data_IF_732930251168
#
_entry.id   IF_732930251168
#
_cell.length_a   1.000
_cell.length_b   1.000
_cell.length_c   1.000
_cell.angle_alpha   90.00
_cell.angle_beta   90.00
_cell.angle_gamma   90.00
#
_symmetry.space_group_name_H-M   'P 1'
#
loop_
_entity.id
_entity.type
_entity.pdbx_description
1 polymer ?
#
# COMPACT_ATOMS: atom_id res chain seq x y z
N UNK A 1 -15.39 20.80 73.69
CA UNK A 1 -16.56 20.87 72.91
C UNK A 1 -16.07 22.69 73.00
N UNK A 2 -14.75 23.43 72.29
CA UNK A 2 -15.15 24.57 72.39
C UNK A 2 -16.09 25.34 71.18
N UNK A 3 -16.80 26.49 71.57
CA UNK A 3 -17.74 26.80 70.75
C UNK A 3 -16.76 27.92 70.21
N UNK A 4 -16.75 28.25 69.12
CA UNK A 4 -15.82 29.48 68.47
C UNK A 4 -17.04 30.66 68.17
N UNK A 5 -17.10 31.43 68.87
CA UNK A 5 -17.58 32.60 68.42
C UNK A 5 -17.31 33.27 67.25
N UNK A 6 -17.64 33.18 66.43
CA UNK A 6 -17.33 34.79 65.08
C UNK A 6 -17.48 35.90 66.21
N UNK A 7 -16.38 36.82 65.51
CA UNK A 7 -16.40 38.22 66.09
C UNK A 7 -17.66 38.67 65.22
N UNK A 8 -18.86 39.71 66.43
CA UNK A 8 -19.87 40.17 66.10
C UNK A 8 -19.27 41.28 65.19
N UNK A 9 -19.96 42.00 63.85
CA UNK A 9 -19.44 43.32 63.21
C UNK A 9 -19.82 44.65 63.68
N UNK A 10 -18.76 45.09 64.20
CA UNK A 10 -18.92 45.70 65.11
C UNK A 10 -19.87 47.47 64.04
N UNK A 11 -19.36 47.38 62.90
CA UNK A 11 -20.64 48.43 62.34
C UNK A 11 -21.63 48.12 62.25
N UNK A 12 -22.46 47.30 62.87
CA UNK A 12 -24.02 46.39 62.48
C UNK A 12 -24.62 46.58 64.35
N UNK A 13 -25.71 47.64 64.75
CA UNK A 13 -25.94 47.89 65.92
C UNK A 13 -26.74 47.16 66.42
N UNK A 14 -27.25 45.53 65.65
CA UNK A 14 -27.88 44.47 66.29
C UNK A 14 -26.75 43.67 66.37
N UNK A 15 -25.88 43.29 65.59
CA UNK A 15 -24.69 42.33 65.24
C UNK A 15 -23.82 42.72 67.04
N UNK A 16 -23.69 44.23 67.30
CA UNK A 16 -23.16 44.89 68.62
C UNK A 16 -24.06 44.64 70.17
N UNK A 17 -25.43 44.58 69.73
CA UNK A 17 -26.11 44.13 71.27
C UNK A 17 -26.35 42.66 71.06
N UNK A 18 -26.07 42.02 70.44
CA UNK A 18 -26.48 40.64 70.75
C UNK A 18 -24.60 39.73 70.50
N UNK A 19 -23.84 40.74 70.84
CA UNK A 19 -22.23 39.74 70.80
C UNK A 19 -22.32 38.64 72.18
N UNK A 20 -21.75 37.88 72.15
CA UNK A 20 -21.50 36.95 72.73
C UNK A 20 -20.01 36.81 73.03
N UNK A 21 -19.24 36.60 74.51
CA UNK A 21 -17.66 36.59 74.79
C UNK A 21 -17.59 35.41 75.43
N UNK A 22 -16.56 34.95 75.30
CA UNK A 22 -15.67 33.42 76.39
C UNK A 22 -15.35 33.93 77.68
N UNK A 23 -16.04 33.12 78.70
CA UNK A 23 -16.04 33.62 80.32
C UNK A 23 -14.73 33.42 80.66
N UNK A 24 -14.09 34.00 81.43
CA UNK A 24 -12.58 34.13 81.79
C UNK A 24 -13.02 33.90 83.96
N UNK A 25 -12.19 33.04 84.61
CA UNK A 25 -12.48 32.94 85.87
C UNK A 25 -12.13 34.36 86.89
N UNK A 26 -11.70 35.44 86.25
CA UNK A 26 -11.72 36.62 86.58
C UNK A 26 -12.25 37.56 85.32
N UNK A 27 -12.98 38.26 85.82
CA UNK A 27 -13.78 39.17 84.34
C UNK A 27 -15.16 40.18 84.62
N UNK A 28 -15.48 41.11 83.73
CA UNK A 28 -16.37 42.19 84.55
C UNK A 28 -17.83 41.11 84.11
N UNK A 29 -18.96 41.82 85.21
CA UNK A 29 -20.14 41.43 85.10
C UNK A 29 -20.81 41.26 83.94
N UNK A 30 -21.20 39.79 83.60
CA UNK A 30 -21.63 39.51 82.07
C UNK A 30 -23.09 40.04 82.21
N UNK A 31 -24.02 40.65 83.01
CA UNK A 31 -25.18 41.52 82.76
C UNK A 31 -25.09 43.26 82.75
N UNK A 32 -23.94 43.32 83.10
CA UNK A 32 -23.56 44.86 82.96
C UNK A 32 -23.40 45.03 81.95
N UNK A 33 -22.36 44.25 81.21
CA UNK A 33 -21.73 44.10 79.92
C UNK A 33 -22.95 43.90 78.68
N UNK A 34 -23.53 42.95 79.07
CA UNK A 34 -25.40 42.92 78.35
C UNK A 34 -26.05 43.94 78.09
N UNK A 35 -26.25 44.56 79.20
CA UNK A 35 -27.27 46.07 79.44
C UNK A 35 -26.40 46.93 78.58
N UNK A 36 -24.81 47.20 78.89
CA UNK A 36 -23.97 48.43 77.81
C UNK A 36 -24.33 48.32 76.96
N UNK A 37 -23.86 46.99 75.90
CA UNK A 37 -24.09 46.49 74.89
C UNK A 37 -25.35 47.07 73.93
N UNK A 38 -26.46 46.62 75.01
CA UNK A 38 -27.59 47.14 74.53
C UNK A 38 -27.88 48.56 74.26
N UNK A 39 -27.46 49.00 75.10
CA UNK A 39 -27.49 50.60 75.38
C UNK A 39 -26.44 51.02 73.68
N UNK A 40 -25.27 50.76 73.52
CA UNK A 40 -24.83 50.96 72.65
C UNK A 40 -25.27 50.41 70.88
N UNK A 41 -25.50 49.44 71.19
CA UNK A 41 -26.69 49.08 70.04
C UNK A 41 -27.62 50.19 69.49
N UNK A 42 -28.38 50.90 70.63
CA UNK A 42 -29.35 51.64 70.33
C UNK A 42 -28.72 52.80 69.66
N UNK A 43 -27.48 53.60 70.41
CA UNK A 43 -27.37 54.44 69.95
C UNK A 43 -26.61 54.46 68.75
N UNK A 44 -26.07 53.29 68.25
CA UNK A 44 -25.30 52.91 66.76
C UNK A 44 -26.42 52.90 66.06
N UNK A 45 -27.27 52.42 66.20
CA UNK A 45 -28.50 52.41 65.78
C UNK A 45 -29.03 54.05 65.06
N UNK A 46 -28.99 54.86 66.14
CA UNK A 46 -29.92 56.15 65.99
C UNK A 46 -28.65 57.09 65.21
N UNK A 47 -27.17 56.65 65.53
CA UNK A 47 -26.31 57.32 64.15
C UNK A 47 -26.57 57.59 63.29
N UNK A 48 -26.45 55.48 63.10
CA UNK A 48 -26.96 55.44 61.30
C UNK A 48 -28.04 55.93 60.99
N UNK A 49 -29.59 55.90 61.52
CA UNK A 49 -30.75 56.55 61.24
C UNK A 49 -30.13 58.06 60.42
N UNK A 50 -29.68 58.64 61.48
CA UNK A 50 -28.81 60.19 61.36
C UNK A 50 -28.30 60.02 59.88
N UNK A 51 -27.28 60.15 59.98
CA UNK A 51 -26.39 59.56 58.63
C UNK A 51 -26.96 59.40 57.43
N UNK A 52 -27.88 58.40 57.57
CA UNK A 52 -28.59 58.16 56.70
C UNK A 52 -29.97 59.51 56.18
N UNK A 53 -30.00 59.78 57.00
CA UNK A 53 -31.21 61.09 56.85
C UNK A 53 -29.98 62.44 56.19
N UNK A 54 -29.13 62.69 56.66
CA UNK A 54 -27.71 63.56 56.71
C UNK A 54 -27.50 63.19 54.88
N UNK A 55 -27.17 61.99 54.48
CA UNK A 55 -26.65 61.54 53.17
C UNK A 55 -28.02 62.41 52.26
N UNK A 56 -29.34 61.87 52.38
CA UNK A 56 -30.28 62.32 51.63
C UNK A 56 -31.14 63.61 51.38
N UNK A 57 -30.53 64.22 52.75
CA UNK A 57 -30.44 65.96 52.58
C UNK A 57 -29.31 66.43 51.60
N UNK A 58 -28.42 65.69 51.69
CA UNK A 58 -26.81 66.19 51.24
C UNK A 58 -27.48 65.79 49.72
N UNK A 59 -28.08 64.65 49.27
CA UNK A 59 -28.16 63.98 47.78
C UNK A 59 -29.22 65.21 47.32
N UNK A 60 -30.59 65.37 47.99
CA UNK A 60 -31.99 65.91 47.94
C UNK A 60 -30.91 67.94 47.28
N UNK A 61 -29.75 68.34 48.25
CA UNK A 61 -29.65 69.70 47.63
C UNK A 61 -28.29 69.51 46.51
N UNK A 62 -27.78 68.49 46.61
CA UNK A 62 -27.00 68.04 44.76
C UNK A 62 -28.13 68.36 43.97
N UNK A 63 -28.94 67.71 44.04
CA UNK A 63 -29.76 67.44 43.13
C UNK A 63 -30.43 69.06 42.49
N UNK A 64 -30.90 69.22 43.88
CA UNK A 64 -31.60 71.31 43.99
C UNK A 64 -30.35 71.92 43.07
N UNK A 65 -29.46 72.08 43.82
CA UNK A 65 -28.10 72.90 43.05
C UNK A 65 -27.90 72.65 41.62
N UNK A 66 -28.03 71.66 41.31
CA UNK A 66 -28.25 71.17 39.61
C UNK A 66 -29.58 70.94 38.71
N UNK A 67 -30.48 71.54 39.90
CA UNK A 67 -31.88 71.55 39.01
C UNK A 67 -32.58 73.11 39.01
N UNK A 68 -31.41 74.09 39.32
CA UNK A 68 -31.81 75.81 39.68
C UNK A 68 -31.77 75.98 38.24
N UNK A 69 -33.15 76.67 38.01
CA UNK A 69 -33.27 77.63 36.92
C UNK A 69 -32.09 78.82 36.56
N UNK A 70 -30.87 78.33 35.47
CA UNK A 70 -29.95 79.51 35.60
C UNK A 70 -28.50 78.68 35.98
N UNK A 71 -28.60 77.62 36.75
CA UNK A 71 -26.98 77.02 36.87
C UNK A 71 -26.21 76.20 35.81
N UNK A 72 -27.19 75.85 34.44
CA UNK A 72 -26.31 75.12 33.75
C UNK A 72 -26.70 76.22 32.37
N UNK A 73 -25.83 77.26 32.26
CA UNK A 73 -25.50 77.87 30.93
C UNK A 73 -24.85 77.57 29.69
N UNK A 74 -25.44 78.06 28.99
CA UNK A 74 -24.72 77.03 27.33
C UNK A 74 -23.24 77.40 27.21
N UNK A 75 -22.82 78.29 27.61
CA UNK A 75 -21.25 78.50 27.47
C UNK A 75 -20.37 77.39 29.01
N UNK A 76 -21.25 77.31 29.86
CA UNK A 76 -20.62 76.04 30.87
C UNK A 76 -21.30 74.68 30.39
N UNK A 77 -22.68 74.70 29.68
CA UNK A 77 -22.63 73.16 28.99
C UNK A 77 -21.52 73.11 27.41
N UNK A 78 -21.27 73.81 26.66
CA UNK A 78 -20.41 73.51 25.68
C UNK A 78 -18.91 73.46 26.20
N UNK A 79 -18.40 74.01 27.14
CA UNK A 79 -17.00 73.97 27.32
C UNK A 79 -17.04 72.30 28.27
N UNK A 80 -17.97 71.95 29.26
CA UNK A 80 -17.82 70.68 29.46
C UNK A 80 -17.81 69.53 28.67
N UNK A 81 -18.66 69.88 27.66
CA UNK A 81 -18.93 68.96 26.85
C UNK A 81 -17.56 68.72 25.50
N UNK A 82 -16.84 69.77 25.32
CA UNK A 82 -15.58 70.15 24.75
C UNK A 82 -14.55 69.37 25.25
N UNK A 83 -14.29 69.80 26.60
CA UNK A 83 -13.52 69.15 27.57
C UNK A 83 -13.50 67.10 27.57
N UNK A 84 -15.06 66.28 27.69
CA UNK A 84 -15.67 65.61 27.37
C UNK A 84 -15.22 64.76 26.69
N UNK A 85 -15.46 65.27 25.51
CA UNK A 85 -15.29 65.17 24.08
C UNK A 85 -13.62 64.83 23.70
N UNK A 86 -12.76 65.68 23.65
CA UNK A 86 -11.40 65.47 23.84
C UNK A 86 -10.77 64.72 24.50
N UNK A 87 -11.54 64.95 25.89
CA UNK A 87 -11.15 63.39 26.48
C UNK A 87 -11.37 61.72 26.16
N UNK A 88 -12.68 61.75 25.72
CA UNK A 88 -13.28 60.47 24.98
C UNK A 88 -12.15 60.43 24.00
N UNK A 89 -11.95 61.13 22.68
CA UNK A 89 -10.76 61.37 21.39
C UNK A 89 -9.45 60.51 22.14
N UNK A 90 -9.27 61.31 23.06
CA UNK A 90 -7.54 60.64 23.18
C UNK A 90 -7.73 59.23 23.72
N UNK A 91 -8.66 58.90 24.87
CA UNK A 91 -8.79 57.45 25.09
C UNK A 91 -9.02 56.58 24.31
N UNK A 92 -9.85 57.05 22.92
CA UNK A 92 -10.08 56.18 22.08
C UNK A 92 -8.90 56.14 20.83
N UNK A 93 -7.78 57.18 20.98
CA UNK A 93 -6.81 57.10 20.58
C UNK A 93 -5.81 55.86 20.85
N UNK A 94 -5.75 56.32 22.36
CA UNK A 94 -4.74 55.15 22.74
C UNK A 94 -5.08 53.96 22.63
N UNK A 95 -6.22 53.41 22.91
CA UNK A 95 -7.01 52.64 22.73
C UNK A 95 -6.93 51.64 21.83
N UNK A 96 -6.63 52.81 20.71
CA UNK A 96 -6.65 52.05 18.63
C UNK A 96 -5.00 52.36 18.47
N UNK A 97 -3.80 53.10 19.57
CA UNK A 97 -2.49 52.84 19.20
C UNK A 97 -2.24 51.00 20.20
N UNK A 98 -2.51 50.86 21.46
CA UNK A 98 -2.78 49.97 21.93
C UNK A 98 -3.08 48.40 21.28
N UNK A 99 -4.19 48.25 20.08
CA UNK A 99 -5.25 47.64 19.72
C UNK A 99 -3.79 47.12 18.15
N UNK A 100 -3.27 48.12 17.71
CA UNK A 100 -2.05 48.11 16.62
C UNK A 100 -1.15 47.35 17.31
N UNK A 101 -0.38 47.67 17.96
CA UNK A 101 0.46 46.95 18.50
C UNK A 101 0.20 45.96 19.25
N UNK A 102 -0.97 45.38 19.87
CA UNK A 102 -1.14 44.06 20.22
C UNK A 102 -1.81 43.45 18.74
N UNK A 103 -2.28 44.02 17.46
CA UNK A 103 -2.43 42.99 16.47
C UNK A 103 -0.97 42.94 15.88
N UNK A 104 -0.49 43.62 15.83
CA UNK A 104 1.01 43.20 15.28
C UNK A 104 1.77 42.51 15.94
N UNK A 105 1.80 42.22 17.40
CA UNK A 105 2.41 40.96 17.86
C UNK A 105 1.89 39.79 17.87
N UNK A 106 0.51 39.59 18.04
CA UNK A 106 -0.53 38.69 16.74
C UNK A 106 0.03 38.32 16.00
N UNK A 107 0.30 39.16 14.64
CA UNK A 107 0.70 38.88 13.24
C UNK A 107 1.85 38.21 13.41
N UNK A 108 3.07 38.74 14.33
CA UNK A 108 4.48 38.30 14.56
C UNK A 108 4.32 36.89 15.39
N UNK A 109 3.38 36.35 16.24
CA UNK A 109 3.63 35.57 16.61
C UNK A 109 2.82 34.38 15.33
N UNK A 110 1.65 34.67 15.09
CA UNK A 110 1.06 33.94 14.17
C UNK A 110 2.02 33.18 12.98
N UNK A 111 2.70 34.61 12.29
CA UNK A 111 3.72 33.98 11.36
C UNK A 111 5.21 33.33 11.99
N UNK A 112 5.81 33.44 12.51
CA UNK A 112 6.41 32.62 13.16
C UNK A 112 6.16 31.16 13.95
N UNK A 113 4.77 30.79 14.41
CA UNK A 113 4.16 30.09 14.15
C UNK A 113 3.98 29.04 13.13
N UNK A 114 3.59 29.81 11.76
CA UNK A 114 3.04 29.67 10.59
C UNK A 114 4.45 28.79 9.64
N UNK A 115 5.62 29.29 9.70
CA UNK A 115 6.57 29.25 9.51
C UNK A 115 7.57 27.95 10.11
N UNK A 116 7.21 27.80 11.53
CA UNK A 116 7.53 26.60 11.92
C UNK A 116 7.12 25.75 11.58
N UNK A 117 5.62 25.61 11.65
CA UNK A 117 5.04 24.57 11.29
C UNK A 117 5.58 23.96 9.53
N UNK A 118 5.55 25.42 9.19
CA UNK A 118 6.00 25.19 7.06
C UNK A 118 7.20 24.43 6.95
N UNK A 119 8.22 24.51 8.41
CA UNK A 119 9.84 24.00 8.27
C UNK A 119 9.05 22.20 8.52
N UNK A 120 8.84 22.36 9.52
CA UNK A 120 8.04 21.04 9.70
C UNK A 120 7.29 19.78 9.08
N UNK A 121 6.43 20.38 8.73
CA UNK A 121 5.86 19.51 7.57
C UNK A 121 6.59 19.41 6.36
N UNK A 122 7.82 20.49 6.05
CA UNK A 122 8.72 20.00 4.90
C UNK A 122 9.52 18.98 5.27
N UNK A 123 10.01 19.24 6.44
CA UNK A 123 10.99 18.08 6.91
C UNK A 123 10.30 16.57 7.05
N UNK A 124 9.50 16.60 7.56
CA UNK A 124 8.02 15.22 7.54
C UNK A 124 8.07 14.89 6.29
N UNK A 125 7.95 15.97 5.38
CA UNK A 125 7.48 15.46 3.90
C UNK A 125 8.97 15.00 3.28
N UNK A 126 10.19 15.11 3.58
CA UNK A 126 11.64 15.29 2.60
C UNK A 126 11.71 13.53 3.53
N UNK A 127 11.50 13.34 4.90
CA UNK A 127 11.79 11.86 5.62
C UNK A 127 11.37 11.19 4.81
N UNK A 128 9.35 11.43 4.29
CA UNK A 128 8.35 10.72 4.21
C UNK A 128 9.03 9.70 2.67
N UNK A 129 9.20 10.84 1.46
CA UNK A 129 9.66 10.57 0.29
C UNK A 129 10.72 10.06 0.38
N UNK A 130 11.63 9.78 1.28
CA UNK A 130 12.91 9.50 1.31
C UNK A 130 12.86 8.41 1.85
N UNK A 131 11.80 7.62 2.61
CA UNK A 131 11.52 6.31 3.04
C UNK A 131 10.73 5.54 1.99
N UNK A 132 10.03 6.21 1.45
CA UNK A 132 8.90 5.29 0.13
C UNK A 132 10.13 5.03 -1.05
N UNK A 133 11.11 6.16 -1.71
CA UNK A 133 12.06 6.22 -2.37
C UNK A 133 12.90 4.77 -2.12
N UNK A 134 12.91 4.57 -0.70
CA UNK A 134 14.32 3.67 -0.42
C UNK A 134 13.28 2.40 -0.20
N UNK A 135 12.25 1.97 0.11
CA UNK A 135 11.28 0.97 0.12
C UNK A 135 10.76 0.87 -1.35
N UNK A 136 10.81 1.47 -2.21
CA UNK A 136 10.50 1.08 -3.64
C UNK A 136 11.74 1.09 -5.06
N UNK A 137 13.29 1.38 -4.18
CA UNK A 137 14.23 0.87 -4.33
C UNK A 137 14.48 -0.74 -4.54
N UNK A 138 14.47 -1.23 -2.64
CA UNK A 138 14.26 -2.47 -2.29
C UNK A 138 13.29 -3.47 -2.90
N UNK A 139 12.33 -2.76 -3.37
CA UNK A 139 11.02 -3.62 -3.84
C UNK A 139 11.61 -3.86 -5.42
N UNK A 140 12.00 -2.80 -6.25
CA UNK A 140 12.48 -3.16 -7.49
C UNK A 140 13.52 -4.28 -7.49
N UNK A 141 14.97 -4.03 -6.77
CA UNK A 141 16.23 -4.79 -6.57
C UNK A 141 15.28 -6.36 -6.44
N UNK A 142 14.52 -6.21 -5.24
CA UNK A 142 13.80 -7.84 -5.11
C UNK A 142 13.65 -9.05 -6.76
N UNK A 143 12.45 -7.79 -6.66
CA UNK A 143 11.89 -8.32 -8.30
C UNK A 143 12.74 -8.76 -9.41
N UNK A 144 13.97 -7.78 -9.06
CA UNK A 144 14.77 -7.75 -10.55
C UNK A 144 15.49 -8.98 -9.72
N UNK A 145 16.04 -9.31 -9.08
CA UNK A 145 16.62 -10.68 -8.26
C UNK A 145 16.12 -11.73 -8.67
N UNK A 146 14.95 -12.34 -8.63
CA UNK A 146 13.68 -13.30 -8.53
C UNK A 146 13.48 -13.24 -10.06
N UNK A 147 13.45 -12.31 -11.05
CA UNK A 147 13.43 -12.20 -12.38
C UNK A 147 14.73 -13.22 -12.83
N UNK A 148 16.03 -12.00 -12.27
CA UNK A 148 17.55 -13.04 -12.60
C UNK A 148 17.43 -14.64 -12.33
N UNK A 149 16.82 -14.78 -11.32
CA UNK A 149 17.07 -16.23 -10.92
C UNK A 149 16.37 -16.94 -11.49
N UNK A 150 15.18 -16.92 -12.05
CA UNK A 150 14.22 -17.09 -12.90
C UNK A 150 14.57 -17.01 -14.71
N UNK A 151 15.50 -16.59 -14.36
CA UNK A 151 16.07 -16.71 -16.47
C UNK A 151 17.47 -17.51 -15.89
N UNK A 152 17.93 -17.07 -15.12
CA UNK A 152 19.31 -18.67 -15.14
C UNK A 152 18.13 -19.96 -15.00
N UNK A 153 17.17 -19.91 -14.22
CA UNK A 153 16.49 -21.40 -13.86
C UNK A 153 16.06 -21.76 -15.37
N UNK A 154 15.08 -20.92 -16.04
CA UNK A 154 14.97 -21.02 -17.27
C UNK A 154 15.88 -21.52 -18.30
N UNK A 155 17.12 -20.78 -18.44
CA UNK A 155 18.16 -21.05 -19.38
C UNK A 155 19.05 -22.60 -19.04
N UNK A 156 19.21 -23.06 -17.74
CA UNK A 156 19.31 -24.25 -17.32
C UNK A 156 18.67 -25.64 -17.76
N UNK A 157 17.00 -25.13 -17.26
CA UNK A 157 16.11 -26.00 -18.14
C UNK A 157 16.00 -26.21 -19.61
N UNK A 158 15.97 -25.27 -20.54
CA UNK A 158 16.40 -24.89 -21.62
C UNK A 158 17.82 -25.95 -22.32
N UNK A 159 18.67 -25.92 -21.36
CA UNK A 159 20.66 -26.25 -21.64
C UNK A 159 20.22 -28.01 -21.71
N UNK A 160 19.56 -28.42 -20.03
CA UNK A 160 19.04 -29.88 -20.46
C UNK A 160 18.29 -30.33 -21.41
N UNK A 161 17.16 -29.97 -21.59
CA UNK A 161 16.41 -30.07 -22.43
C UNK A 161 16.82 -30.73 -23.83
N UNK A 162 17.76 -29.40 -24.46
CA UNK A 162 18.67 -29.82 -25.10
C UNK A 162 19.53 -30.67 -25.17
N UNK A 163 20.09 -31.01 -23.82
CA UNK A 163 21.02 -32.36 -23.97
C UNK A 163 20.51 -33.38 -24.08
N UNK A 164 19.25 -33.72 -23.25
CA UNK A 164 18.35 -34.77 -23.79
C UNK A 164 17.76 -35.37 -25.23
N UNK A 165 17.56 -33.95 -25.34
CA UNK A 165 17.32 -34.35 -27.32
C UNK A 165 18.15 -34.46 -27.91
N UNK A 166 19.42 -33.83 -27.48
CA UNK A 166 20.84 -34.14 -28.80
C UNK A 166 20.92 -35.75 -28.04
N UNK A 167 21.02 -36.55 -26.74
CA UNK A 167 21.59 -37.79 -26.37
C UNK A 167 20.55 -39.26 -27.08
N UNK A 168 19.28 -38.38 -27.15
CA UNK A 168 18.33 -39.24 -27.80
C UNK A 168 18.39 -38.99 -29.12
N UNK A 169 18.47 -38.04 -29.93
CA UNK A 169 19.07 -38.13 -31.45
C UNK A 169 20.06 -38.67 -31.68
N UNK A 170 21.34 -38.84 -31.25
CA UNK A 170 22.51 -39.78 -30.95
C UNK A 170 22.00 -41.35 -31.06
N UNK A 171 21.63 -41.44 -30.05
CA UNK A 171 20.76 -42.79 -30.12
C UNK A 171 19.85 -43.29 -31.01
N UNK A 172 19.40 -42.46 -31.58
CA UNK A 172 18.24 -42.42 -32.90
C UNK A 172 19.00 -42.90 -34.16
N UNK A 173 20.38 -41.81 -34.05
CA UNK A 173 21.10 -42.07 -35.55
C UNK A 173 21.81 -43.57 -35.14
N UNK A 174 22.39 -43.58 -34.21
CA UNK A 174 23.38 -45.15 -33.94
C UNK A 174 22.25 -46.40 -34.14
N UNK A 175 21.07 -46.36 -34.22
CA UNK A 175 20.28 -47.29 -34.31
C UNK A 175 19.76 -47.20 -35.46
N UNK A 176 19.68 -46.58 -36.27
CA UNK A 176 19.52 -46.40 -37.84
C UNK A 176 20.65 -46.70 -38.52
N UNK A 177 21.97 -46.74 -38.25
CA UNK A 177 23.17 -47.02 -38.54
C UNK A 177 23.60 -48.48 -38.46
N UNK A 178 22.64 -49.25 -37.35
CA UNK A 178 22.86 -50.43 -37.18
C UNK A 178 21.98 -51.37 -37.98
N UNK A 179 20.65 -50.48 -38.21
CA UNK A 179 19.54 -50.82 -39.47
C UNK A 179 20.24 -50.83 -40.67
N UNK A 180 20.93 -49.77 -40.81
CA UNK A 180 21.50 -49.88 -42.67
C UNK A 180 22.49 -50.94 -42.32
N UNK A 181 23.34 -51.04 -41.44
CA UNK A 181 24.77 -51.96 -41.84
C UNK A 181 23.68 -53.75 -41.59
N UNK A 182 22.47 -54.21 -41.26
CA UNK A 182 21.91 -55.30 -41.51
C UNK A 182 20.86 -55.25 -42.51
N UNK A 183 20.77 -54.12 -42.82
CA UNK A 183 20.16 -54.59 -44.42
C UNK A 183 21.27 -55.09 -45.61
N UNK A 184 22.57 -53.89 -45.60
CA UNK A 184 23.82 -54.01 -46.78
C UNK A 184 23.97 -55.64 -46.05
N UNK A 185 24.44 -56.06 -44.96
CA UNK A 185 24.57 -57.41 -44.98
C UNK A 185 23.41 -58.75 -45.20
N UNK A 186 22.19 -58.70 -45.30
CA UNK A 186 20.81 -59.17 -45.78
C UNK A 186 20.57 -59.03 -47.38
N UNK A 187 21.72 -57.68 -47.88
CA UNK A 187 21.54 -57.68 -49.63
C UNK A 187 23.05 -58.39 -49.91
N UNK A 188 23.98 -58.61 -48.86
CA UNK A 188 24.86 -59.04 -50.03
C UNK A 188 24.83 -60.54 -49.69
N UNK A 189 24.09 -61.17 -48.43
CA UNK A 189 23.55 -62.15 -48.68
C UNK A 189 22.72 -63.03 -49.61
N UNK A 190 21.76 -62.37 -50.09
CA UNK A 190 20.58 -62.01 -51.32
C UNK A 190 21.47 -62.00 -52.40
N UNK A 191 22.64 -61.59 -52.43
CA UNK A 191 23.48 -61.36 -54.16
C UNK A 191 23.71 -62.48 -54.02
N UNK A 192 24.61 -63.07 -53.37
CA UNK A 192 25.54 -64.33 -52.89
C UNK A 192 24.39 -65.47 -53.22
N UNK A 193 23.24 -65.53 -53.01
CA UNK A 193 22.16 -66.39 -52.95
C UNK A 193 21.80 -66.24 -54.68
N UNK A 194 21.76 -65.51 -55.37
CA UNK A 194 20.89 -65.11 -56.51
C UNK A 194 22.42 -65.38 -57.27
N UNK A 195 23.64 -65.28 -56.84
CA UNK A 195 24.75 -66.07 -57.67
C UNK A 195 25.08 -67.31 -57.89
N UNK A 196 24.88 -67.85 -56.97
CA UNK A 196 24.88 -69.64 -56.57
C UNK A 196 23.95 -69.89 -57.53
N UNK A 197 22.55 -69.60 -57.91
CA UNK A 197 21.32 -69.69 -58.47
C UNK A 197 21.59 -69.77 -59.86
N UNK A 198 22.42 -68.54 -59.78
CA UNK A 198 22.61 -68.47 -61.50
C UNK A 198 23.97 -69.42 -61.87
N UNK A 199 24.43 -69.70 -61.30
CA UNK A 199 25.76 -70.72 -61.34
C UNK A 199 25.05 -72.15 -61.98
N UNK A 200 24.36 -72.30 -60.66
CA UNK A 200 23.15 -73.70 -60.91
C UNK A 200 22.55 -73.76 -62.11
N UNK A 201 21.99 -72.89 -62.44
CA UNK A 201 21.27 -72.67 -63.75
C UNK A 201 21.91 -72.44 -64.95
N UNK A 202 22.87 -71.81 -65.16
CA UNK A 202 23.99 -71.76 -66.35
C UNK A 202 24.99 -73.48 -66.33
N UNK A 203 24.47 -74.24 -65.18
CA UNK A 203 25.36 -75.95 -64.78
C UNK A 203 24.24 -76.49 -66.11
N UNK A 204 23.12 -76.71 -65.29
CA UNK A 204 22.33 -77.37 -65.82
C UNK A 204 21.80 -76.83 -67.61
N UNK A 205 21.95 -75.75 -67.88
CA UNK A 205 21.63 -75.37 -69.44
C UNK A 205 23.04 -76.05 -69.81
N UNK A 206 23.93 -75.96 -69.43
CA UNK A 206 25.57 -76.12 -70.17
C UNK A 206 25.08 -77.92 -70.01
N UNK A 207 24.74 -78.94 -68.56
CA UNK A 207 24.58 -80.31 -69.23
C UNK A 207 23.55 -80.77 -69.71
N UNK A 208 22.63 -79.65 -70.10
CA UNK A 208 21.50 -80.00 -71.19
C UNK A 208 21.86 -79.72 -72.50
N UNK A 209 22.62 -78.98 -72.93
CA UNK A 209 23.38 -78.71 -74.38
C UNK A 209 24.09 -80.01 -74.87
N UNK A 210 25.41 -80.39 -73.54
CA UNK A 210 26.06 -81.70 -73.62
C UNK A 210 25.25 -82.51 -73.63
N UNK A 211 23.82 -83.20 -73.36
CA UNK A 211 22.80 -84.08 -73.39
C UNK A 211 22.14 -84.40 -75.10
N UNK A 212 22.18 -82.55 -75.58
CA UNK A 212 21.33 -82.53 -77.19
C UNK A 212 22.57 -82.93 -77.95
N UNK A 213 23.43 -82.30 -77.95
CA UNK A 213 25.18 -83.04 -78.61
C UNK A 213 25.30 -84.27 -78.41
N UNK A 214 25.12 -85.15 -77.35
CA UNK A 214 25.04 -86.67 -77.31
C UNK A 214 23.93 -87.25 -77.93
N UNK A 215 22.86 -86.86 -77.89
CA UNK A 215 21.86 -87.18 -78.24
C UNK A 215 21.90 -87.23 -80.20
N UNK A 216 22.42 -86.12 -80.58
CA UNK A 216 22.48 -86.17 -82.03
C UNK A 216 23.28 -86.80 -82.40
N UNK A 217 24.60 -86.92 -81.86
CA UNK A 217 25.63 -87.92 -81.96
C UNK A 217 25.27 -89.49 -81.96
N UNK A 218 24.51 -90.06 -81.12
CA UNK A 218 23.38 -91.00 -81.29
C UNK A 218 22.64 -91.11 -82.38
N UNK A 219 21.65 -89.85 -82.52
CA UNK A 219 21.01 -90.44 -83.53
C UNK A 219 21.60 -90.24 -85.00
N UNK A 220 22.97 -89.70 -85.12
CA UNK A 220 23.63 -90.09 -85.89
C UNK A 220 24.81 -91.38 -86.39
N UNK A 221 24.96 -91.89 -85.58
CA UNK A 221 25.34 -92.84 -85.30
C UNK A 221 24.13 -94.31 -85.49
N UNK A 222 22.54 -93.86 -85.38
CA UNK A 222 21.61 -95.08 -85.31
C UNK A 222 20.70 -95.08 -86.13
N UNK A 223 20.75 -93.34 -86.72
CA UNK A 223 19.71 -93.47 -87.98
C UNK A 223 18.33 -93.15 -87.70
N UNK A 224 17.66 -92.93 -86.55
CA UNK A 224 16.55 -92.60 -86.09
C UNK A 224 16.49 -90.68 -86.02
N UNK A 225 15.63 -90.06 -86.64
CA UNK A 225 15.41 -88.96 -86.47
C UNK A 225 14.68 -88.36 -85.64
N UNK A 226 14.82 -87.83 -84.70
CA UNK A 226 13.78 -86.87 -83.88
C UNK A 226 12.53 -86.96 -84.18
N UNK A 227 11.40 -87.78 -83.84
CA UNK A 227 10.48 -86.90 -83.43
C UNK A 227 9.73 -85.85 -83.29
N UNK A 228 9.68 -84.43 -84.42
CA UNK A 228 9.11 -83.12 -84.37
C UNK A 228 8.28 -82.94 -83.30
N UNK A 229 8.12 -82.49 -82.13
CA UNK A 229 7.18 -82.16 -81.36
C UNK A 229 6.75 -80.99 -81.06
N UNK A 230 5.41 -80.63 -81.99
CA UNK A 230 5.33 -79.25 -81.33
C UNK A 230 4.66 -79.36 -80.32
N UNK A 231 4.99 -78.60 -79.26
CA UNK A 231 3.83 -78.01 -78.22
C UNK A 231 4.63 -76.93 -77.04
N UNK A 232 3.89 -76.13 -77.38
CA UNK A 232 3.77 -75.01 -76.31
C UNK A 232 3.67 -75.36 -74.74
N UNK A 233 4.74 -74.43 -73.98
CA UNK A 233 4.77 -74.12 -72.90
C UNK A 233 4.33 -72.79 -72.67
N UNK A 234 3.04 -72.10 -71.96
CA UNK A 234 3.11 -71.18 -72.11
C UNK A 234 3.62 -70.62 -70.36
N UNK A 235 4.93 -69.38 -71.25
CA UNK A 235 5.00 -68.51 -70.22
C UNK A 235 4.03 -67.65 -69.35
N UNK A 236 3.28 -67.75 -68.23
CA UNK A 236 2.56 -66.87 -68.02
C UNK A 236 3.18 -65.14 -67.69
N UNK A 237 3.03 -64.35 -68.11
CA UNK A 237 3.70 -63.30 -67.98
C UNK A 237 2.84 -62.86 -66.74
N UNK A 238 3.35 -62.54 -65.59
CA UNK A 238 2.82 -61.71 -64.77
C UNK A 238 3.33 -60.77 -64.07
N UNK A 239 3.83 -59.95 -64.85
CA UNK A 239 4.30 -58.25 -65.06
C UNK A 239 3.04 -57.30 -65.34
N UNK A 240 2.01 -58.14 -65.89
CA UNK A 240 0.60 -57.31 -66.24
C UNK A 240 -0.31 -57.05 -65.07
N UNK A 241 -0.03 -57.87 -64.14
CA UNK A 241 -0.66 -57.76 -62.59
C UNK A 241 -0.54 -56.81 -61.82
N UNK A 242 -1.11 -55.30 -61.68
CA UNK A 242 -0.40 -54.53 -60.82
C UNK A 242 -0.90 -54.68 -59.10
N UNK A 243 -1.69 -55.58 -59.12
CA UNK A 243 -1.88 -55.96 -57.37
C UNK A 243 -1.29 -56.96 -56.59
N UNK A 244 -0.03 -57.39 -57.10
CA UNK A 244 0.49 -58.55 -56.20
C UNK A 244 1.51 -58.19 -55.36
N UNK A 245 1.51 -56.63 -55.21
CA UNK A 245 2.09 -56.14 -53.79
C UNK A 245 1.47 -55.73 -52.90
N UNK A 246 1.31 -56.69 -51.62
CA UNK A 246 0.82 -56.20 -50.18
C UNK A 246 0.95 -54.77 -49.60
N UNK A 247 0.04 -54.26 -49.74
CA UNK A 247 0.49 -52.91 -49.55
C UNK A 247 0.19 -53.13 -48.01
N UNK A 248 0.80 -52.47 -47.37
CA UNK A 248 0.89 -52.28 -45.90
C UNK A 248 -0.05 -51.39 -45.30
N UNK A 249 -1.14 -51.38 -44.66
CA UNK A 249 -2.56 -50.45 -44.18
C UNK A 249 -1.70 -49.71 -43.04
N UNK A 250 -1.69 -48.61 -43.78
CA UNK A 250 -1.26 -47.24 -42.31
C UNK A 250 -2.24 -47.32 -42.10
N UNK A 251 -2.96 -48.30 -40.38
CA UNK A 251 -3.61 -47.67 -39.96
C UNK A 251 -3.14 -46.41 -39.06
N UNK A 252 -4.32 -45.18 -39.22
CA UNK A 252 -4.24 -44.19 -38.19
C UNK A 252 -4.82 -44.74 -36.99
N UNK A 253 -4.11 -44.53 -35.60
CA UNK A 253 -4.50 -44.04 -34.72
C UNK A 253 -3.47 -43.81 -33.55
#
# INVERSE_FOLDING_TARGET
MAISFSRPDPSSPAAVGSAQFTVTRRGYDTEEVRDFLRSVSAELGRLQERERFLESELRAMQTRGMSGPGVLDEETVTTLLGEETARVLTVAREAAAQMRVRAAEAAERLMREANADAIRVREDADIETSRRRSDAVSDVEAELELAKQQGREMVNEAREYREKVLSELARRRELARQQIEQLIHSRDRLVNAFDRARHAANDVVGDLAEFDDLSNEVAHATGITKPVSENSNGFVDHTEDPEAIPQKIAGTQ
#
